data_IF_262751102173
#
_entry.id   IF_262751102173
#
_cell.length_a   1.000
_cell.length_b   1.000
_cell.length_c   1.000
_cell.angle_alpha   90.00
_cell.angle_beta   90.00
_cell.angle_gamma   90.00
#
_symmetry.space_group_name_H-M   'P 1'
#
loop_
_entity.id
_entity.type
_entity.pdbx_description
1 polymer ?
#
# COMPACT_ATOMS: atom_id res chain seq x y z
N UNK A 1 -22.20 4.44 5.67
CA UNK A 1 -22.92 3.46 5.71
C UNK A 1 -22.29 2.62 6.35
N UNK A 2 -23.29 1.69 7.55
CA UNK A 2 -22.65 1.02 8.44
C UNK A 2 -22.36 -0.91 8.23
N UNK A 3 -21.07 -0.82 8.01
CA UNK A 3 -20.31 -1.89 8.32
C UNK A 3 -21.40 -2.92 9.13
N UNK A 4 -22.43 -3.82 9.04
CA UNK A 4 -22.64 -4.76 9.98
C UNK A 4 -22.20 -5.80 9.60
N UNK A 5 -21.82 -6.56 10.81
CA UNK A 5 -21.29 -8.15 10.60
C UNK A 5 -22.08 -9.19 10.31
N UNK A 6 -21.62 -9.43 9.43
CA UNK A 6 -22.19 -10.81 9.19
C UNK A 6 -21.22 -11.62 8.49
N UNK A 7 -20.70 -12.92 9.22
CA UNK A 7 -20.34 -14.10 8.72
C UNK A 7 -21.10 -15.12 8.69
N UNK A 8 -21.83 -16.11 8.19
CA UNK A 8 -22.36 -17.35 8.10
C UNK A 8 -21.81 -18.09 7.64
N UNK A 9 -21.57 -19.23 8.50
CA UNK A 9 -20.42 -20.14 8.05
C UNK A 9 -21.12 -20.91 6.96
N UNK A 10 -20.44 -21.51 6.08
CA UNK A 10 -20.11 -22.64 5.14
C UNK A 10 -19.52 -23.47 5.27
N UNK A 11 -20.01 -24.94 5.83
CA UNK A 11 -18.58 -26.02 4.99
C UNK A 11 -19.59 -26.62 3.88
N UNK A 12 -18.25 -26.70 3.19
CA UNK A 12 -18.31 -27.06 2.14
C UNK A 12 -17.07 -28.37 2.32
N UNK A 13 -17.21 -29.96 2.29
CA UNK A 13 -16.13 -30.56 1.95
C UNK A 13 -16.44 -31.01 0.59
N UNK A 14 -14.97 -31.28 -0.31
CA UNK A 14 -14.79 -32.02 -1.43
C UNK A 14 -13.11 -32.35 -2.01
N UNK A 15 -13.25 -33.78 -2.10
CA UNK A 15 -11.78 -33.87 -1.89
C UNK A 15 -11.81 -35.26 -3.69
N UNK A 16 -10.99 -35.05 -4.25
CA UNK A 16 -10.65 -35.97 -5.43
C UNK A 16 -9.05 -35.20 -5.76
N UNK A 17 -8.30 -36.08 -4.99
CA UNK A 17 -6.91 -36.16 -5.34
C UNK A 17 -6.29 -36.44 -6.81
N UNK A 18 -5.29 -35.75 -7.27
CA UNK A 18 -4.34 -36.00 -8.17
C UNK A 18 -2.46 -35.80 -7.64
N UNK A 19 -2.00 -37.08 -7.40
CA UNK A 19 -0.93 -36.89 -6.90
C UNK A 19 0.46 -36.22 -7.87
N UNK A 20 0.00 -34.95 -7.82
CA UNK A 20 1.65 -34.39 -8.80
C UNK A 20 2.37 -33.63 -7.49
N UNK A 21 3.73 -34.15 -8.10
CA UNK A 21 5.21 -33.73 -7.10
C UNK A 21 5.00 -32.53 -6.82
N UNK A 22 4.99 -32.13 -5.44
CA UNK A 22 4.26 -30.82 -4.87
C UNK A 22 5.97 -30.03 -4.69
N UNK A 23 6.37 -29.63 -4.95
CA UNK A 23 7.59 -28.78 -4.54
C UNK A 23 7.35 -28.72 -3.27
N UNK A 24 8.79 -29.56 -1.88
CA UNK A 24 8.51 -29.60 -0.39
C UNK A 24 8.53 -27.69 -0.19
N UNK A 25 7.21 -27.63 0.50
CA UNK A 25 7.41 -26.32 1.45
C UNK A 25 8.19 -26.13 2.66
N UNK A 26 9.14 -25.01 2.56
CA UNK A 26 10.01 -25.24 4.03
C UNK A 26 9.20 -25.77 5.02
N UNK A 27 10.21 -26.12 5.77
CA UNK A 27 9.83 -27.08 6.89
C UNK A 27 8.76 -26.39 8.08
N UNK A 28 8.40 -25.35 8.03
CA UNK A 28 7.95 -24.26 9.20
C UNK A 28 6.70 -23.56 8.51
N UNK A 29 5.98 -23.60 7.55
CA UNK A 29 5.47 -22.38 7.29
C UNK A 29 4.27 -22.73 8.05
N UNK A 30 2.98 -21.57 8.07
CA UNK A 30 1.97 -21.57 9.00
C UNK A 30 0.97 -21.92 8.44
N UNK A 31 0.99 -20.82 7.01
CA UNK A 31 -0.22 -21.40 5.99
C UNK A 31 0.52 -21.61 4.94
N UNK A 32 -0.07 -22.12 3.47
CA UNK A 32 0.25 -21.74 2.11
C UNK A 32 -0.97 -22.30 1.47
N UNK A 33 -1.62 -21.36 0.61
CA UNK A 33 -2.83 -21.91 -0.27
C UNK A 33 -1.93 -21.72 -1.68
N UNK A 34 -2.08 -22.55 -2.09
CA UNK A 34 -1.50 -22.95 -3.63
C UNK A 34 -2.38 -22.46 -4.75
N UNK A 35 -3.85 -22.53 -4.03
CA UNK A 35 -5.03 -22.62 -5.37
C UNK A 35 -5.14 -23.80 -6.52
N UNK A 36 -4.01 -24.78 -6.78
CA UNK A 36 -4.07 -25.56 -7.58
C UNK A 36 -5.49 -26.46 -7.56
N UNK A 37 -6.63 -26.48 -6.74
CA UNK A 37 -7.56 -27.11 -6.75
C UNK A 37 -8.81 -26.59 -6.65
N UNK A 38 -8.88 -25.19 -5.67
CA UNK A 38 -9.40 -24.19 -5.30
C UNK A 38 -9.13 -23.11 -4.66
N UNK A 39 -10.06 -22.46 -4.20
CA UNK A 39 -9.79 -20.53 -3.25
C UNK A 39 -9.60 -21.06 -1.51
N UNK A 40 -9.27 -22.22 -1.27
CA UNK A 40 -9.28 -22.80 0.15
C UNK A 40 -10.69 -21.76 1.07
N UNK A 41 -10.40 -21.39 1.68
CA UNK A 41 -11.24 -20.54 2.55
C UNK A 41 -11.64 -18.53 2.17
N UNK A 42 -10.72 -18.73 1.02
CA UNK A 42 -10.71 -17.39 0.60
C UNK A 42 -12.33 -17.09 -0.34
N UNK A 43 -12.79 -16.00 -0.01
CA UNK A 43 -14.23 -15.44 -0.19
C UNK A 43 -14.14 -14.09 -0.83
N UNK A 44 -15.29 -13.69 -2.03
CA UNK A 44 -15.39 -12.44 -2.53
C UNK A 44 -16.35 -11.82 -1.41
N UNK A 45 -16.12 -10.46 -0.90
CA UNK A 45 -17.16 -9.68 -0.86
C UNK A 45 -17.37 -8.43 -1.43
N UNK A 46 -18.74 -7.63 -1.16
CA UNK A 46 -19.18 -6.86 -2.06
C UNK A 46 -19.86 -7.65 -3.27
N UNK A 47 -21.15 -6.91 -3.68
CA UNK A 47 -22.03 -6.70 -4.45
C UNK A 47 -21.82 -7.56 -6.13
N UNK A 48 -20.24 -6.67 -6.41
CA UNK A 48 -19.61 -7.40 -7.95
C UNK A 48 -18.82 -7.77 -7.86
N UNK A 49 -18.61 -8.17 -6.66
CA UNK A 49 -17.21 -9.20 -6.34
C UNK A 49 -17.57 -10.68 -6.79
N UNK A 50 -16.55 -11.24 -7.57
CA UNK A 50 -16.46 -13.13 -7.47
C UNK A 50 -15.24 -13.22 -7.44
N UNK A 51 -14.80 -14.57 -6.27
CA UNK A 51 -13.30 -15.09 -6.18
C UNK A 51 -13.43 -17.05 -7.04
N UNK A 52 -12.72 -16.91 -8.36
CA UNK A 52 -12.64 -18.45 -8.55
C UNK A 52 -11.23 -18.68 -8.98
N UNK A 53 -11.03 -19.62 -8.91
CA UNK A 53 -9.76 -19.89 -9.62
C UNK A 53 -9.51 -20.19 -11.07
N UNK A 54 -8.44 -19.64 -11.88
CA UNK A 54 -8.13 -19.99 -13.10
C UNK A 54 -6.92 -20.83 -13.71
N UNK A 55 -6.67 -21.45 -14.47
CA UNK A 55 -6.00 -22.57 -14.69
C UNK A 55 -5.64 -21.91 -16.19
N UNK A 56 -5.74 -20.64 -16.98
CA UNK A 56 -5.34 -19.90 -17.56
C UNK A 56 -3.37 -19.83 -17.59
N UNK A 57 -2.42 -20.56 -17.96
CA UNK A 57 -0.68 -20.53 -17.77
C UNK A 57 -0.62 -18.84 -18.17
N UNK A 58 -1.32 -17.67 -18.34
CA UNK A 58 -0.78 -16.44 -18.56
C UNK A 58 -0.71 -15.84 -17.14
N UNK A 59 -1.90 -16.52 -16.52
CA UNK A 59 -2.26 -15.85 -15.03
C UNK A 59 -2.28 -17.01 -13.88
N UNK A 60 -1.32 -17.97 -14.01
CA UNK A 60 -0.96 -18.52 -12.96
C UNK A 60 0.33 -18.33 -12.76
N UNK A 61 1.35 -18.09 -11.66
CA UNK A 61 2.60 -18.34 -11.55
C UNK A 61 3.29 -19.06 -11.14
N UNK A 62 3.07 -19.94 -10.49
CA UNK A 62 3.82 -21.21 -10.12
C UNK A 62 2.42 -22.49 -9.61
N UNK A 63 2.76 -23.17 -10.05
CA UNK A 63 2.04 -24.10 -10.10
C UNK A 63 0.92 -24.59 -11.37
N UNK A 64 -0.48 -24.92 -10.90
CA UNK A 64 -1.41 -24.66 -12.21
C UNK A 64 -2.53 -24.22 -12.23
N UNK A 65 -2.97 -23.47 -10.63
CA UNK A 65 -4.14 -22.75 -10.32
C UNK A 65 -3.87 -21.26 -9.56
N UNK A 66 -4.37 -20.45 -9.90
CA UNK A 66 -3.84 -19.39 -9.21
C UNK A 66 -5.59 -18.67 -8.87
N UNK A 67 -6.00 -18.09 -7.66
CA UNK A 67 -7.00 -17.28 -7.17
C UNK A 67 -6.84 -15.74 -7.81
N UNK A 68 -8.31 -15.87 -8.84
CA UNK A 68 -9.09 -14.89 -9.56
C UNK A 68 -10.07 -14.43 -8.74
N UNK A 69 -9.84 -12.85 -8.47
CA UNK A 69 -10.87 -11.94 -8.06
C UNK A 69 -11.34 -10.97 -9.22
N UNK A 70 -12.20 -11.22 -9.05
CA UNK A 70 -13.01 -10.06 -10.12
C UNK A 70 -13.71 -8.90 -9.08
N UNK A 71 -14.21 -7.88 -9.65
CA UNK A 71 -14.70 -6.73 -9.09
C UNK A 71 -14.92 -5.82 -9.77
N UNK A 72 -16.02 -4.75 -9.41
CA UNK A 72 -16.12 -3.39 -10.43
C UNK A 72 -16.02 -2.30 -9.22
N UNK A 73 -15.04 -1.23 -9.54
CA UNK A 73 -14.72 -0.02 -9.24
C UNK A 73 -15.98 0.93 -9.29
N UNK A 74 -16.93 1.07 -8.53
CA UNK A 74 -18.30 2.03 -8.40
C UNK A 74 -18.45 2.63 -7.23
N UNK A 75 -19.27 3.93 -7.66
CA UNK A 75 -19.88 4.50 -6.33
C UNK A 75 -20.98 3.88 -5.17
N UNK A 76 -20.65 3.73 -4.43
CA UNK A 76 -21.47 3.12 -3.20
C UNK A 76 -21.34 1.73 -3.23
N UNK A 77 -20.40 0.99 -3.43
CA UNK A 77 -19.90 -0.43 -3.47
C UNK A 77 -18.57 -0.52 -2.94
N UNK A 78 -18.17 -1.16 -2.38
CA UNK A 78 -16.63 -1.59 -1.33
C UNK A 78 -16.61 -3.16 -1.71
N UNK A 79 -15.80 -3.88 -2.56
CA UNK A 79 -15.30 -5.04 -2.79
C UNK A 79 -13.89 -5.50 -1.77
N UNK A 80 -13.74 -6.68 -1.36
CA UNK A 80 -12.84 -7.62 -0.95
C UNK A 80 -12.87 -8.51 -1.17
N UNK A 81 -11.48 -9.26 -1.49
CA UNK A 81 -10.72 -11.00 -1.18
C UNK A 81 -10.72 -11.19 0.24
N UNK A 82 -11.63 -11.88 1.00
CA UNK A 82 -11.37 -12.00 2.34
C UNK A 82 -11.09 -13.44 2.65
N UNK A 83 -10.06 -13.43 3.54
CA UNK A 83 -9.76 -15.00 3.56
C UNK A 83 -9.97 -15.07 5.53
N UNK A 84 -10.90 -15.84 6.27
CA UNK A 84 -11.50 -15.33 7.15
C UNK A 84 -10.36 -16.73 8.53
N UNK A 85 -10.01 -16.04 9.34
CA UNK A 85 -8.76 -16.39 10.58
C UNK A 85 -9.79 -16.56 11.81
N UNK A 86 -10.68 -17.84 12.00
CA UNK A 86 -11.57 -17.93 13.26
C UNK A 86 -10.80 -17.95 14.47
N UNK A 87 -9.60 -18.57 14.16
CA UNK A 87 -9.13 -19.25 15.76
C UNK A 87 -7.63 -17.70 15.67
N UNK A 88 -7.46 -16.72 15.19
CA UNK A 88 -6.59 -15.75 15.03
C UNK A 88 -5.37 -16.43 14.20
N UNK A 89 -4.39 -15.47 13.41
CA UNK A 89 -3.30 -16.02 13.33
C UNK A 89 -1.91 -16.32 14.56
N UNK A 90 -1.24 -17.21 14.20
CA UNK A 90 -0.23 -17.82 15.47
C UNK A 90 0.52 -16.33 15.84
N UNK A 91 1.08 -15.96 16.66
CA UNK A 91 1.65 -14.94 17.57
C UNK A 91 2.77 -15.22 17.01
N UNK A 92 3.82 -15.77 16.42
CA UNK A 92 4.66 -16.04 15.68
C UNK A 92 5.00 -15.76 14.45
N UNK A 93 3.59 -15.30 13.82
CA UNK A 93 3.22 -14.79 12.47
C UNK A 93 5.09 -13.68 12.46
N UNK A 94 5.84 -13.96 11.30
CA UNK A 94 6.78 -12.67 10.84
C UNK A 94 6.41 -12.42 9.53
N UNK A 95 6.03 -13.13 8.58
CA UNK A 95 5.58 -12.68 7.00
C UNK A 95 4.66 -13.09 6.43
N UNK A 96 4.08 -12.05 5.93
CA UNK A 96 3.15 -12.64 4.64
C UNK A 96 3.72 -12.38 3.20
N UNK A 97 3.59 -13.48 2.84
CA UNK A 97 4.01 -13.42 1.32
C UNK A 97 3.19 -14.36 0.13
N UNK A 98 3.52 -13.60 -0.72
CA UNK A 98 2.81 -13.93 -2.14
C UNK A 98 3.09 -13.36 -3.68
N UNK A 99 2.37 -13.79 -4.07
CA UNK A 99 2.33 -13.08 -5.65
C UNK A 99 1.29 -12.61 -6.40
N UNK A 100 0.93 -11.31 -6.83
CA UNK A 100 0.36 -10.58 -6.96
C UNK A 100 0.48 -10.14 -8.58
N UNK A 101 -1.01 -10.23 -9.55
CA UNK A 101 -0.78 -10.00 -10.80
C UNK A 101 -2.20 -8.92 -11.05
N UNK A 102 -2.39 -7.84 -11.72
CA UNK A 102 -3.72 -7.03 -11.77
C UNK A 102 -3.66 -6.66 -13.13
N UNK A 103 -5.11 -6.52 -14.02
CA UNK A 103 -5.04 -6.14 -15.24
C UNK A 103 -4.92 -4.59 -15.52
N UNK A 104 -5.17 -3.95 -14.22
CA UNK A 104 -4.60 -2.55 -14.17
C UNK A 104 -3.63 -2.42 -13.18
N UNK A 105 -2.51 -1.08 -13.22
CA UNK A 105 -1.77 -0.63 -12.14
C UNK A 105 -2.52 -0.19 -10.58
N UNK A 106 -2.82 -1.38 -10.12
CA UNK A 106 -3.86 -1.05 -8.45
C UNK A 106 -2.57 -0.71 -7.72
N UNK A 107 -3.17 0.44 -6.95
CA UNK A 107 -3.38 0.81 -5.28
C UNK A 107 -3.83 -0.70 -4.58
N UNK A 108 -3.73 -1.83 -3.73
CA UNK A 108 -3.68 -2.41 -2.92
C UNK A 108 -3.58 -2.66 -1.16
N UNK A 109 -3.94 -2.84 -0.98
CA UNK A 109 -4.46 -2.66 0.66
C UNK A 109 -4.45 -4.58 1.32
N UNK A 110 -3.61 -4.86 2.17
CA UNK A 110 -3.58 -5.80 2.80
C UNK A 110 -4.15 -5.58 4.18
N UNK A 111 -5.61 -6.26 4.50
CA UNK A 111 -6.32 -5.86 5.75
C UNK A 111 -5.64 -7.17 6.64
N UNK A 112 -5.46 -6.52 8.24
CA UNK A 112 -5.69 -7.32 9.01
C UNK A 112 -7.12 -6.80 9.65
N UNK A 113 -8.48 -7.78 9.85
CA UNK A 113 -8.90 -7.45 11.09
C UNK A 113 -9.05 -7.80 12.06
N UNK A 114 -9.12 -7.03 13.64
CA UNK A 114 -8.78 -8.07 14.94
C UNK A 114 -10.37 -8.39 15.55
N UNK A 115 -10.94 -9.13 16.16
CA UNK A 115 -12.00 -9.61 16.96
C UNK A 115 -12.00 -8.42 17.91
N UNK A 116 -13.20 -7.35 17.84
CA UNK A 116 -13.36 -6.24 18.84
C UNK A 116 -12.34 -5.17 18.76
N UNK A 117 -11.41 -5.49 17.50
CA UNK A 117 -10.08 -4.60 17.92
C UNK A 117 -10.05 -3.84 16.55
N UNK A 118 -8.42 -3.38 16.14
CA UNK A 118 -8.46 -2.29 15.05
C UNK A 118 -8.40 -3.16 13.80
N UNK A 119 -8.47 -2.27 12.94
CA UNK A 119 -8.17 -2.66 11.60
C UNK A 119 -6.91 -2.13 11.01
N UNK A 120 -5.54 -2.84 10.57
CA UNK A 120 -4.83 -2.56 10.03
C UNK A 120 -4.39 -2.81 8.56
N UNK A 121 -3.82 -1.85 8.54
CA UNK A 121 -3.32 -1.41 6.92
C UNK A 121 -2.12 -1.37 6.57
N UNK A 122 -1.77 -2.63 5.61
CA UNK A 122 -0.62 -2.59 4.69
C UNK A 122 -0.95 -2.37 3.16
N UNK A 123 0.04 -1.32 2.61
CA UNK A 123 -0.34 -0.62 1.52
C UNK A 123 0.96 -0.95 0.49
N UNK A 124 0.28 -1.43 -0.78
CA UNK A 124 1.62 -1.83 -1.65
C UNK A 124 0.59 -2.15 -3.36
N UNK A 125 1.38 -1.77 -4.06
CA UNK A 125 1.13 -1.53 -5.83
C UNK A 125 1.18 -3.31 -6.07
N UNK A 126 0.15 -3.19 -7.32
CA UNK A 126 0.15 -4.44 -8.54
C UNK A 126 0.70 -3.58 -9.50
N UNK A 127 1.93 -4.04 -10.10
CA UNK A 127 1.86 -3.84 -11.44
C UNK A 127 0.89 -4.01 -12.12
N UNK A 128 0.66 -3.26 -13.41
CA UNK A 128 -0.44 -3.97 -14.63
C UNK A 128 0.44 -5.19 -15.48
N UNK A 129 -0.11 -6.27 -15.39
CA UNK A 129 -0.30 -7.41 -16.08
C UNK A 129 1.12 -8.05 -15.88
N UNK A 130 1.90 -7.76 -14.90
CA UNK A 130 2.81 -8.12 -14.43
C UNK A 130 3.12 -9.06 -12.99
N UNK A 131 3.45 -10.38 -12.80
CA UNK A 131 3.66 -10.55 -11.85
C UNK A 131 4.67 -10.02 -10.62
N UNK A 132 4.15 -9.91 -9.66
CA UNK A 132 4.68 -8.88 -8.33
C UNK A 132 4.98 -9.79 -7.09
N UNK A 133 6.35 -10.29 -6.79
CA UNK A 133 6.15 -10.67 -5.31
C UNK A 133 5.74 -9.49 -4.25
N UNK A 134 5.14 -9.87 -3.15
CA UNK A 134 4.52 -8.80 -1.96
C UNK A 134 5.34 -9.81 -0.73
N UNK A 135 6.20 -8.67 0.04
CA UNK A 135 6.50 -9.06 1.03
C UNK A 135 5.94 -8.36 2.44
N UNK A 136 5.43 -8.62 3.48
CA UNK A 136 4.88 -7.79 4.30
C UNK A 136 5.02 -8.31 5.50
N UNK A 137 5.77 -7.57 6.48
CA UNK A 137 5.96 -8.09 7.81
C UNK A 137 4.78 -7.61 9.00
N UNK A 138 4.91 -7.64 10.25
CA UNK A 138 3.39 -7.27 11.31
C UNK A 138 3.89 -5.59 11.03
N UNK A 139 5.20 -5.21 11.40
CA UNK A 139 5.62 -3.80 11.85
C UNK A 139 5.22 -3.21 10.41
N UNK A 140 4.41 -3.56 8.98
CA UNK A 140 4.50 -2.75 8.43
C UNK A 140 3.12 -1.89 8.10
N UNK A 141 2.31 -2.68 9.06
CA UNK A 141 0.82 -2.39 9.39
C UNK A 141 0.86 -1.31 10.15
N UNK A 142 -0.46 -0.43 9.57
CA UNK A 142 -0.74 0.79 10.58
C UNK A 142 -1.93 0.86 10.64
N UNK A 143 -2.52 1.05 12.09
CA UNK A 143 -3.91 1.46 12.96
C UNK A 143 -4.58 2.14 11.87
N UNK A 144 -5.95 1.92 11.03
CA UNK A 144 -7.12 2.38 10.24
C UNK A 144 -7.35 3.88 11.38
N UNK A 145 -7.42 4.74 10.96
CA UNK A 145 -8.12 6.05 11.85
C UNK A 145 -9.27 6.28 11.32
N UNK A 146 -9.50 5.73 10.32
CA UNK A 146 -11.32 5.86 9.76
C UNK A 146 -12.30 6.12 11.16
N UNK A 147 -13.04 7.31 11.10
CA UNK A 147 -14.39 7.34 12.62
C UNK A 147 -15.29 6.46 12.57
N UNK A 148 -15.22 5.34 11.28
CA UNK A 148 -16.25 4.42 11.47
C UNK A 148 -15.28 2.82 12.04
N UNK A 149 -14.37 2.85 11.94
CA UNK A 149 -13.48 1.67 12.49
C UNK A 149 -13.89 1.52 13.73
N UNK A 150 -13.50 0.11 13.97
CA UNK A 150 -13.71 -0.77 15.16
C UNK A 150 -12.38 0.19 16.19
N UNK A 151 -12.45 0.61 17.28
CA UNK A 151 -11.54 1.31 18.27
C UNK A 151 -10.17 0.33 18.74
N UNK A 152 -9.17 0.40 18.51
CA UNK A 152 -8.05 -0.74 19.18
C UNK A 152 -7.43 -0.15 20.41
N UNK A 153 -8.41 -1.06 21.62
CA UNK A 153 -7.98 -0.15 23.40
C UNK A 153 -6.23 0.07 23.38
N UNK A 154 -5.58 -0.84 22.76
CA UNK A 154 -4.18 -0.36 22.83
C UNK A 154 -3.19 0.50 21.74
N UNK A 155 -3.85 0.17 20.73
CA UNK A 155 -3.24 0.41 19.38
C UNK A 155 -1.77 0.06 19.11
N UNK A 156 -1.80 -1.92 19.28
CA UNK A 156 -0.94 -2.58 18.67
C UNK A 156 -2.06 -3.65 17.38
N UNK A 157 -0.82 -4.45 16.77
CA UNK A 157 -1.45 -5.59 16.19
C UNK A 157 -1.26 -6.89 17.04
N UNK A 158 -2.18 -7.26 17.55
CA UNK A 158 -2.75 -8.72 18.08
C UNK A 158 -3.13 -9.16 17.28
N UNK A 159 -2.25 -10.31 16.73
CA UNK A 159 -2.07 -11.18 15.75
C UNK A 159 -3.24 -12.66 15.93
N UNK A 160 -3.02 -13.51 17.39
CA UNK A 160 -3.96 -13.92 18.08
C UNK A 160 -5.42 -13.64 18.08
N UNK A 161 -5.84 -11.92 17.54
CA UNK A 161 -6.97 -11.80 17.85
C UNK A 161 -8.00 -11.38 16.02
N UNK A 162 -6.70 -11.37 15.41
CA UNK A 162 -6.86 -11.68 13.77
C UNK A 162 -7.92 -12.55 13.51
N UNK A 163 -8.82 -11.80 12.88
CA UNK A 163 -10.37 -12.78 12.82
C UNK A 163 -10.66 -12.65 11.03
N UNK A 164 -9.98 -11.99 10.27
CA UNK A 164 -9.63 -11.98 8.96
C UNK A 164 -8.70 -11.13 8.35
N UNK A 165 -7.86 -11.96 7.25
CA UNK A 165 -7.28 -11.52 6.30
C UNK A 165 -7.89 -10.74 5.61
N UNK A 166 -7.59 -9.66 4.70
CA UNK A 166 -8.41 -9.40 3.18
C UNK A 166 -7.44 -8.46 2.41
N UNK A 167 -7.79 -9.00 0.81
CA UNK A 167 -6.81 -8.08 -0.21
C UNK A 167 -8.22 -7.09 -0.63
N UNK A 168 -8.02 -5.22 -0.62
CA UNK A 168 -8.48 -4.31 -1.14
C UNK A 168 -7.74 -3.30 -2.13
N UNK A 169 -8.75 -2.90 -2.81
CA UNK A 169 -8.08 -1.93 -3.85
C UNK A 169 -8.57 -0.54 -3.05
N UNK A 170 -7.88 0.25 -2.76
CA UNK A 170 -7.81 1.79 -2.72
C UNK A 170 -8.72 2.90 -3.10
N UNK A 171 -8.60 2.63 -4.49
CA UNK A 171 -9.52 3.23 -5.65
C UNK A 171 -10.64 3.52 -5.26
N UNK A 172 -11.44 2.46 -4.51
CA UNK A 172 -12.50 2.07 -3.67
C UNK A 172 -12.98 3.43 -3.08
N UNK A 173 -12.17 3.76 -2.48
CA UNK A 173 -12.40 5.00 -1.38
C UNK A 173 -12.33 6.23 -2.32
N UNK A 174 -12.17 6.72 -3.14
CA UNK A 174 -11.27 7.72 -4.06
C UNK A 174 -13.21 8.05 -4.83
N UNK A 175 -13.27 6.54 -5.42
CA UNK A 175 -14.48 6.58 -6.33
C UNK A 175 -15.43 6.96 -5.80
N UNK A 176 -16.17 6.73 -4.02
CA UNK A 176 -17.44 7.77 -3.43
C UNK A 176 -17.52 8.80 -3.62
N UNK A 177 -16.07 9.72 -3.73
CA UNK A 177 -16.40 11.39 -3.96
C UNK A 177 -15.86 11.53 -5.77
N UNK A 178 -16.99 11.64 -6.27
CA UNK A 178 -17.02 12.34 -7.89
C UNK A 178 -15.48 13.56 -7.86
N UNK A 179 -15.52 14.44 -7.07
CA UNK A 179 -14.65 15.26 -7.36
C UNK A 179 -13.22 14.95 -6.90
N UNK A 180 -12.86 14.08 -6.05
CA UNK A 180 -11.68 13.50 -5.76
C UNK A 180 -11.23 12.30 -6.79
N UNK A 181 -12.37 11.62 -6.99
CA UNK A 181 -11.91 10.54 -8.62
C UNK A 181 -11.39 10.94 -9.52
N UNK A 182 -12.52 12.23 -9.89
CA UNK A 182 -11.70 13.36 -10.92
C UNK A 182 -10.48 13.58 -11.13
N UNK A 183 -10.22 14.35 -9.50
CA UNK A 183 -8.53 14.86 -9.56
C UNK A 183 -7.88 13.86 -10.13
N UNK A 184 -8.37 12.44 -9.29
CA UNK A 184 -6.79 11.56 -9.06
C UNK A 184 -7.38 10.56 -10.06
N UNK A 185 -7.93 11.05 -11.39
CA UNK A 185 -8.19 10.24 -12.55
C UNK A 185 -8.52 8.71 -12.12
N UNK A 186 -9.57 8.52 -11.11
CA UNK A 186 -9.54 6.93 -11.08
C UNK A 186 -11.00 6.87 -11.17
N UNK A 187 -11.12 5.89 -12.96
CA UNK A 187 -12.61 5.58 -12.94
C UNK A 187 -13.25 4.21 -12.22
N UNK A 188 -14.99 4.42 -12.35
CA UNK A 188 -15.36 3.38 -12.45
C UNK A 188 -15.63 2.06 -13.96
N UNK A 189 -14.69 1.24 -13.45
CA UNK A 189 -14.56 -0.01 -14.27
C UNK A 189 -14.44 -1.32 -13.55
N UNK A 190 -14.86 -2.23 -14.66
CA UNK A 190 -14.74 -3.28 -13.69
C UNK A 190 -13.24 -4.09 -13.71
N UNK A 191 -12.71 -4.77 -12.99
CA UNK A 191 -11.21 -4.91 -12.44
C UNK A 191 -10.63 -6.69 -11.72
N UNK A 192 -10.02 -6.70 -12.16
CA UNK A 192 -9.35 -8.31 -11.85
C UNK A 192 -8.08 -8.06 -11.15
N UNK A 193 -7.80 -9.08 -9.91
CA UNK A 193 -5.99 -9.72 -9.87
C UNK A 193 -6.22 -11.06 -9.20
N UNK A 194 -4.94 -11.60 -9.46
CA UNK A 194 -4.71 -12.86 -9.30
C UNK A 194 -3.68 -12.47 -8.46
N UNK A 195 -4.20 -13.60 -7.36
CA UNK A 195 -3.25 -14.11 -6.12
C UNK A 195 -2.84 -15.61 -6.54
N UNK A 196 -1.34 -15.56 -6.26
CA UNK A 196 -0.92 -17.10 -6.05
C UNK A 196 -0.03 -17.30 -5.20
N UNK A 197 0.49 -18.63 -4.36
CA UNK A 197 1.30 -18.61 -3.32
C UNK A 197 0.94 -17.72 -2.26
N UNK A 198 -0.18 -18.08 -1.75
CA UNK A 198 -0.31 -17.11 -0.14
C UNK A 198 0.23 -17.97 1.09
N UNK A 199 1.02 -17.12 1.53
CA UNK A 199 2.40 -17.76 2.77
C UNK A 199 2.04 -17.04 3.79
N UNK A 200 1.90 -17.68 4.84
CA UNK A 200 2.42 -16.72 6.35
C UNK A 200 3.41 -17.83 6.83
N UNK A 201 4.57 -17.28 7.36
CA UNK A 201 5.93 -17.83 8.09
C UNK A 201 6.52 -17.31 8.98
N UNK A 202 6.62 -17.94 10.14
CA UNK A 202 7.48 -17.40 10.86
C UNK A 202 8.76 -17.20 11.05
N UNK A 203 9.29 -17.20 9.61
CA UNK A 203 10.71 -16.53 9.49
C UNK A 203 10.42 -15.34 9.18
N UNK A 204 11.20 -14.12 9.97
CA UNK A 204 10.90 -13.17 9.27
C UNK A 204 11.98 -12.33 7.84
N UNK A 205 10.98 -11.34 7.27
CA UNK A 205 11.88 -10.85 6.00
C UNK A 205 13.06 -10.29 6.21
N UNK A 206 13.83 -10.34 5.37
CA UNK A 206 15.07 -9.50 5.48
C UNK A 206 14.85 -8.50 5.75
N UNK A 207 15.92 -7.94 6.54
CA UNK A 207 16.06 -6.75 7.15
C UNK A 207 16.58 -5.66 5.88
N UNK A 208 16.37 -4.60 5.67
CA UNK A 208 16.51 -3.57 5.17
C UNK A 208 18.66 -3.20 5.69
N UNK A 209 19.00 -2.84 4.49
CA UNK A 209 20.25 -2.21 5.32
C UNK A 209 20.20 -0.82 6.31
N UNK A 210 20.77 -1.59 7.48
CA UNK A 210 20.27 -0.39 8.20
C UNK A 210 21.02 1.08 7.73
N UNK A 211 19.86 2.26 8.31
CA UNK A 211 20.21 3.38 8.23
C UNK A 211 21.20 3.82 8.99
N UNK A 212 22.27 5.11 8.47
CA UNK A 212 22.92 5.18 9.27
C UNK A 212 23.27 5.42 10.55
N UNK A 213 23.72 5.59 11.99
CA UNK A 213 23.36 5.56 13.15
C UNK A 213 22.45 6.83 13.16
N UNK A 214 21.46 6.62 13.97
CA UNK A 214 20.69 7.52 14.81
C UNK A 214 19.87 8.21 13.55
N UNK A 215 19.90 7.65 12.29
CA UNK A 215 18.48 8.11 11.86
C UNK A 215 17.31 6.27 11.26
N UNK A 216 16.55 6.72 10.92
CA UNK A 216 15.58 5.57 10.60
C UNK A 216 14.69 5.53 9.15
N UNK A 217 15.04 4.76 8.15
CA UNK A 217 14.31 5.07 7.11
C UNK A 217 12.83 4.93 7.23
N UNK A 218 12.33 5.45 6.62
CA UNK A 218 10.92 5.75 6.69
C UNK A 218 10.53 4.67 5.11
N UNK A 219 10.98 4.29 4.08
CA UNK A 219 11.54 3.48 2.91
C UNK A 219 12.73 3.27 2.52
N UNK A 220 13.40 1.88 2.46
CA UNK A 220 14.45 1.47 2.09
C UNK A 220 14.63 0.99 0.86
N UNK A 221 13.26 1.04 0.39
CA UNK A 221 12.87 0.57 -0.85
C UNK A 221 13.64 -1.16 -1.02
N UNK A 222 14.26 -1.82 -0.39
CA UNK A 222 14.32 -2.86 -0.42
C UNK A 222 13.54 -4.52 -0.23
N UNK A 223 12.31 -4.21 -0.37
CA UNK A 223 11.04 -4.79 -0.70
C UNK A 223 11.04 -5.32 -2.52
N UNK A 224 10.62 -6.18 -2.56
CA UNK A 224 10.10 -6.19 -4.08
C UNK A 224 8.99 -5.51 -4.59
N UNK A 225 8.07 -5.01 -3.66
CA UNK A 225 6.91 -4.23 -4.29
C UNK A 225 7.64 -2.92 -3.43
N UNK A 226 6.33 -1.61 -3.96
CA UNK A 226 6.28 -0.48 -2.94
C UNK A 226 5.30 -0.34 -2.18
N UNK A 227 5.69 -0.08 -0.65
CA UNK A 227 4.67 0.21 0.16
C UNK A 227 4.01 1.84 -0.21
N UNK A 228 3.63 2.04 -1.26
CA UNK A 228 3.37 3.48 -1.69
C UNK A 228 1.62 3.35 -1.81
N UNK A 229 1.49 4.29 -1.61
CA UNK A 229 0.28 5.20 -2.12
C UNK A 229 0.32 5.64 -3.44
N UNK A 230 -0.52 5.55 -4.88
CA UNK A 230 0.12 6.88 -6.22
C UNK A 230 -1.44 6.80 -6.58
N UNK A 231 -1.53 8.08 -7.28
CA UNK A 231 -2.62 8.66 -7.47
C UNK A 231 -2.34 9.73 -8.44
N UNK A 232 -3.33 9.91 -9.24
CA UNK A 232 -3.09 11.39 -10.52
C UNK A 232 -2.35 10.67 -11.98
N UNK A 233 -2.77 8.85 -11.80
CA UNK A 233 -2.10 8.81 -13.06
C UNK A 233 -0.55 8.54 -13.59
N UNK A 234 -0.67 8.11 -12.11
CA UNK A 234 1.23 7.69 -12.23
C UNK A 234 1.44 6.48 -12.08
N UNK A 235 2.66 5.89 -12.45
CA UNK A 235 2.72 4.71 -12.78
C UNK A 235 3.72 4.57 -11.11
N UNK A 236 3.97 3.70 -10.45
CA UNK A 236 5.10 3.43 -9.44
C UNK A 236 6.15 1.89 -9.95
N UNK A 237 7.11 2.44 -9.93
CA UNK A 237 7.76 1.09 -10.20
C UNK A 237 9.86 1.54 -9.11
N UNK A 238 10.00 0.23 -9.10
CA UNK A 238 11.26 0.60 -8.12
C UNK A 238 12.58 0.77 -9.28
N UNK A 239 12.97 1.67 -9.21
CA UNK A 239 13.98 1.75 -10.04
C UNK A 239 15.22 0.63 -10.34
N UNK A 240 15.73 0.17 -11.61
CA UNK A 240 16.81 -0.82 -11.95
C UNK A 240 18.05 0.06 -12.59
N UNK A 241 17.51 1.81 -12.81
CA UNK A 241 19.19 2.36 -13.38
C UNK A 241 20.05 2.79 -12.28
N UNK A 242 20.97 3.60 -12.16
CA UNK A 242 22.13 4.42 -11.49
C UNK A 242 21.50 5.91 -11.34
N UNK A 243 20.48 6.03 -11.51
CA UNK A 243 20.49 7.56 -11.42
C UNK A 243 20.57 8.29 -9.60
N UNK A 244 20.12 7.43 -9.09
CA UNK A 244 20.49 7.96 -7.66
C UNK A 244 21.22 6.60 -6.93
N UNK A 245 21.94 6.79 -5.92
CA UNK A 245 23.16 5.75 -5.18
C UNK A 245 21.89 4.60 -4.16
N UNK A 246 21.59 3.53 -4.74
CA UNK A 246 20.99 2.67 -3.97
C UNK A 246 19.36 2.55 -4.87
N UNK A 247 18.53 1.71 -4.00
CA UNK A 247 17.61 1.47 -4.47
C UNK A 247 16.46 2.62 -4.14
N UNK A 248 15.59 2.94 -5.50
CA UNK A 248 14.84 3.97 -5.38
C UNK A 248 12.94 3.52 -6.04
N UNK A 249 12.30 4.66 -5.76
CA UNK A 249 11.42 4.76 -6.32
C UNK A 249 11.41 5.58 -7.41
N UNK A 250 10.62 4.98 -8.51
CA UNK A 250 10.46 5.68 -9.90
C UNK A 250 8.95 5.75 -9.93
N UNK A 251 9.08 7.46 -10.39
CA UNK A 251 7.49 7.64 -10.73
C UNK A 251 7.73 8.09 -12.03
N UNK A 252 6.94 7.61 -13.47
CA UNK A 252 6.65 7.46 -14.17
C UNK A 252 5.22 8.42 -14.45
N UNK A 253 5.23 9.68 -14.93
CA UNK A 253 3.66 10.10 -14.74
C UNK A 253 3.66 11.57 -16.46
N UNK A 254 2.59 12.39 -16.31
CA UNK A 254 2.34 12.95 -17.00
C UNK A 254 2.13 14.33 -16.22
N UNK A 255 3.37 15.40 -16.49
CA UNK A 255 2.63 16.53 -15.57
C UNK A 255 1.85 17.54 -16.65
N UNK A 256 0.69 17.65 -16.40
CA UNK A 256 -0.82 18.15 -17.11
C UNK A 256 -1.52 19.26 -16.35
N UNK A 257 -1.72 20.28 -17.15
CA UNK A 257 -2.76 21.51 -16.62
C UNK A 257 -3.78 20.76 -15.51
N UNK A 258 -4.09 21.67 -14.42
CA UNK A 258 -4.95 20.97 -14.04
C UNK A 258 -4.68 19.70 -13.17
N UNK A 259 -3.51 18.81 -13.16
CA UNK A 259 -3.39 17.52 -12.45
C UNK A 259 -2.57 17.68 -11.69
N UNK A 260 -3.10 16.85 -10.67
CA UNK A 260 -2.13 17.05 -9.04
C UNK A 260 -1.30 15.09 -9.31
N UNK A 261 -0.39 15.09 -9.08
CA UNK A 261 -0.03 13.62 -9.09
C UNK A 261 0.59 13.78 -7.37
N UNK A 262 0.26 12.72 -6.53
CA UNK A 262 0.35 12.19 -5.18
C UNK A 262 0.56 10.85 -5.21
N UNK A 263 2.06 11.17 -4.58
CA UNK A 263 2.46 9.91 -3.59
C UNK A 263 2.43 9.98 -2.41
N UNK A 264 2.20 9.01 -1.70
CA UNK A 264 1.73 8.77 -0.28
C UNK A 264 2.42 7.46 0.58
N UNK A 265 3.33 7.32 1.93
CA UNK A 265 3.16 6.57 2.60
C UNK A 265 2.65 6.78 4.17
N UNK A 266 1.83 5.44 4.58
CA UNK A 266 1.62 5.71 5.79
C UNK A 266 2.53 4.75 6.58
N UNK A 267 2.73 5.68 7.74
CA UNK A 267 3.82 5.48 8.67
C UNK A 267 2.95 5.58 10.52
N UNK A 268 4.20 4.41 11.06
CA UNK A 268 2.95 4.03 12.09
C UNK A 268 3.19 5.76 13.21
N UNK A 269 2.30 5.78 13.80
CA UNK A 269 2.13 6.75 15.22
C UNK A 269 3.40 6.31 16.05
N UNK A 270 3.70 7.84 16.64
CA UNK A 270 4.57 8.27 17.36
C UNK A 270 6.10 7.65 16.75
N UNK A 271 6.24 7.14 15.32
CA UNK A 271 7.91 7.30 15.03
C UNK A 271 8.41 8.49 14.67
N UNK A 272 7.86 9.67 14.98
CA UNK A 272 8.60 11.18 14.48
C UNK A 272 8.52 11.47 15.79
N UNK A 273 8.12 11.17 17.06
CA UNK A 273 7.80 11.65 17.88
C UNK A 273 8.74 12.43 18.50
N UNK A 274 10.54 11.85 18.40
CA UNK A 274 11.51 12.75 18.95
C UNK A 274 12.15 13.01 17.54
N UNK A 275 12.03 13.27 16.42
CA UNK A 275 12.57 13.61 15.30
C UNK A 275 12.62 14.72 15.18
N UNK A 276 13.37 15.75 14.34
CA UNK A 276 13.56 16.72 13.59
C UNK A 276 13.57 17.01 11.78
N UNK A 277 14.16 16.27 11.08
CA UNK A 277 14.36 16.49 10.31
C UNK A 277 13.84 15.20 9.14
N UNK A 278 13.41 15.28 8.22
CA UNK A 278 13.09 14.63 6.83
C UNK A 278 13.82 14.37 5.57
N UNK A 279 14.67 13.59 5.56
CA UNK A 279 15.82 13.86 4.65
C UNK A 279 15.55 12.51 3.35
N UNK A 280 15.79 13.41 2.03
CA UNK A 280 15.89 12.00 1.05
C UNK A 280 16.51 12.62 -0.17
N UNK A 281 17.03 12.18 -1.02
CA UNK A 281 17.33 12.14 -2.26
C UNK A 281 16.68 12.18 -3.32
N UNK A 282 16.28 13.19 -3.98
CA UNK A 282 15.31 13.77 -5.49
C UNK A 282 16.18 13.85 -6.47
N UNK A 283 15.51 13.42 -7.84
CA UNK A 283 15.72 13.92 -9.23
C UNK A 283 14.76 13.52 -10.14
N UNK A 284 14.88 14.51 -11.13
CA UNK A 284 13.80 14.63 -12.17
C UNK A 284 14.13 14.56 -13.52
N UNK A 285 13.62 14.73 -14.41
CA UNK A 285 13.72 14.69 -16.00
C UNK A 285 13.11 16.03 -16.48
N UNK A 286 12.52 16.49 -15.60
CA UNK A 286 11.39 17.91 -16.26
C UNK A 286 11.67 18.63 -14.77
N UNK A 287 11.82 19.74 -14.84
CA UNK A 287 11.61 21.00 -13.26
C UNK A 287 10.10 20.04 -12.76
N UNK A 288 9.95 20.06 -11.48
CA UNK A 288 8.95 19.61 -10.82
C UNK A 288 9.44 21.09 -9.36
N UNK A 289 7.75 21.14 -9.33
CA UNK A 289 7.79 22.04 -7.90
C UNK A 289 7.02 20.88 -6.73
N UNK A 290 7.44 20.22 -6.21
CA UNK A 290 7.10 18.89 -4.98
C UNK A 290 6.25 20.01 -3.80
N UNK A 291 5.31 19.98 -3.66
CA UNK A 291 5.41 20.04 -2.10
C UNK A 291 5.26 18.02 -1.74
N UNK A 292 6.06 18.86 0.06
CA UNK A 292 6.09 17.49 0.70
C UNK A 292 5.50 17.65 2.14
N UNK A 293 4.75 17.29 2.28
CA UNK A 293 3.54 17.01 3.49
C UNK A 293 3.71 16.27 4.42
N UNK A 294 3.21 16.49 5.42
CA UNK A 294 3.14 15.32 6.61
C UNK A 294 1.50 15.80 7.26
N UNK A 295 0.84 14.57 7.28
CA UNK A 295 -0.74 14.55 7.70
C UNK A 295 -0.93 13.70 9.31
N UNK A 296 -1.12 14.67 10.09
CA UNK A 296 -1.40 14.09 11.49
C UNK A 296 -2.94 13.18 11.56
N UNK A 297 -3.30 12.19 12.36
CA UNK A 297 -4.36 11.95 13.09
C UNK A 297 -5.50 12.77 13.31
N UNK A 298 -6.57 13.18 13.24
CA UNK A 298 -7.65 14.60 12.98
C UNK A 298 -7.02 15.29 11.77
N UNK A 299 -6.69 15.23 11.31
CA UNK A 299 -6.27 16.02 9.85
C UNK A 299 -5.52 17.28 9.63
N UNK A 300 -5.08 17.20 10.88
CA UNK A 300 -3.92 18.48 10.98
C UNK A 300 -2.91 18.03 9.46
N UNK A 301 -2.28 19.15 8.75
CA UNK A 301 -1.25 19.18 7.65
C UNK A 301 -1.01 20.53 7.89
N UNK A 302 0.76 19.93 7.47
CA UNK A 302 1.72 20.60 7.42
C UNK A 302 2.79 20.18 6.65
N UNK A 303 3.32 20.93 5.65
CA UNK A 303 4.27 21.12 4.19
C UNK A 303 5.12 22.28 3.71
N UNK A 304 5.88 22.36 3.11
CA UNK A 304 6.52 23.11 2.09
C UNK A 304 6.74 22.54 1.19
N UNK A 305 7.31 23.54 -0.07
CA UNK A 305 7.67 22.76 -1.39
C UNK A 305 8.72 23.48 -1.58
N UNK A 306 9.29 22.51 -2.28
CA UNK A 306 10.57 22.62 -2.83
C UNK A 306 10.56 22.10 -4.13
N UNK A 307 11.92 23.17 -4.98
CA UNK A 307 12.09 23.14 -6.41
C UNK A 307 12.92 22.19 -6.44
N UNK A 308 12.67 21.13 -7.76
CA UNK A 308 13.52 19.58 -8.16
C UNK A 308 13.72 20.16 -9.69
N UNK A 309 15.55 20.01 -10.37
CA UNK A 309 15.90 20.26 -11.55
C UNK A 309 15.59 19.52 -12.08
N UNK A 310 15.40 19.31 -13.71
CA UNK A 310 15.14 18.86 -15.10
C UNK A 310 16.89 17.92 -15.13
N UNK A 311 16.53 17.51 -15.76
CA UNK A 311 17.90 16.46 -16.92
C UNK A 311 18.25 15.16 -15.52
N UNK A 312 17.80 14.83 -14.94
CA UNK A 312 18.05 13.88 -13.69
C UNK A 312 19.10 14.52 -12.43
N UNK A 313 19.36 15.85 -12.48
CA UNK A 313 20.07 16.11 -11.71
C UNK A 313 19.90 16.05 -10.21
N UNK A 314 20.17 14.48 -9.37
CA UNK A 314 20.63 14.72 -8.16
C UNK A 314 20.29 15.90 -7.13
N UNK A 315 19.49 15.95 -6.25
CA UNK A 315 19.42 16.95 -5.25
C UNK A 315 19.23 16.04 -3.67
N UNK A 316 20.44 16.57 -2.57
CA UNK A 316 20.00 16.02 -1.67
C UNK A 316 18.82 17.20 -0.70
N UNK A 317 17.83 16.77 -0.10
CA UNK A 317 17.26 17.46 0.47
C UNK A 317 16.95 17.29 2.08
N UNK A 318 16.83 18.30 2.54
CA UNK A 318 16.80 18.23 3.95
C UNK A 318 15.79 19.35 4.54
N UNK A 319 14.66 18.97 5.28
CA UNK A 319 13.58 19.27 5.77
C UNK A 319 13.41 19.55 7.16
N UNK A 320 13.32 20.94 8.06
CA UNK A 320 13.07 20.88 9.07
C UNK A 320 11.69 20.54 9.78
N UNK A 321 11.37 19.92 10.03
CA UNK A 321 9.76 19.97 10.57
C UNK A 321 9.47 21.39 11.36
N UNK A 322 10.43 21.92 12.12
CA UNK A 322 10.20 23.75 12.26
C UNK A 322 9.64 24.36 11.71
N UNK A 323 9.98 24.02 10.23
CA UNK A 323 10.01 24.69 9.01
C UNK A 323 8.64 24.33 8.20
N UNK A 324 7.99 23.75 8.50
CA UNK A 324 6.95 23.17 8.04
C UNK A 324 5.53 24.12 8.06
N UNK A 325 4.98 24.39 7.16
CA UNK A 325 3.29 25.27 7.75
C UNK A 325 2.16 24.37 7.50
N UNK A 326 1.09 24.94 8.29
CA UNK A 326 0.37 24.52 8.14
C UNK A 326 -0.01 24.77 6.15
N UNK A 327 -1.09 23.68 5.88
CA UNK A 327 -1.66 24.03 4.95
C UNK A 327 -3.04 24.46 5.06
N UNK A 328 -3.49 25.63 3.60
CA UNK A 328 -5.09 26.14 4.12
C UNK A 328 -5.80 24.96 4.24
N UNK A 329 -5.71 23.63 3.88
CA UNK A 329 -7.41 22.84 4.50
C UNK A 329 -6.93 22.10 5.49
N UNK A 330 -6.04 22.31 6.73
CA UNK A 330 -5.10 21.87 7.41
C UNK A 330 -6.61 21.85 8.69
N UNK A 331 -7.14 20.83 9.40
CA UNK A 331 -7.90 20.70 10.65
C UNK A 331 -7.37 20.86 11.80
N UNK A 332 -6.16 21.06 12.07
CA UNK A 332 -5.88 21.11 13.18
C UNK A 332 -6.33 21.99 14.79
N UNK A 333 -6.28 21.82 15.64
CA UNK A 333 -6.98 22.78 16.76
C UNK A 333 -5.83 23.51 17.12
N UNK A 334 -4.80 23.23 17.51
CA UNK A 334 -3.50 23.69 18.00
C UNK A 334 -2.45 24.58 17.20
N UNK A 335 -2.52 23.93 15.77
CA UNK A 335 -1.76 25.03 14.84
C UNK A 335 -0.07 24.96 14.97
N UNK A 336 -0.07 23.33 15.88
CA UNK A 336 1.20 22.80 15.45
C UNK A 336 1.35 21.68 15.15
N UNK A 337 2.78 21.56 14.56
CA UNK A 337 2.87 19.83 14.26
C UNK A 337 3.38 19.37 15.51
N UNK A 338 2.19 18.28 15.73
CA UNK A 338 2.39 17.02 16.38
C UNK A 338 3.09 16.19 15.99
N UNK A 339 4.10 15.99 16.17
CA UNK A 339 5.18 14.46 15.65
C UNK A 339 4.84 13.17 15.58
N UNK A 340 4.35 12.94 17.04
CA UNK A 340 3.49 11.64 17.09
C UNK A 340 2.68 11.40 17.15
N UNK A 341 1.62 12.45 16.04
CA UNK A 341 0.26 12.49 16.03
C UNK A 341 0.22 11.97 14.40
N UNK A 342 1.61 12.12 13.72
CA UNK A 342 1.72 12.37 12.37
C UNK A 342 1.51 10.42 12.05
N UNK A 343 1.02 10.44 10.92
CA UNK A 343 0.75 9.17 10.50
C UNK A 343 0.97 8.87 8.95
N UNK A 344 1.11 10.03 7.68
CA UNK A 344 1.57 9.39 6.66
C UNK A 344 2.21 10.55 6.07
N UNK A 345 3.26 10.58 5.06
CA UNK A 345 4.30 11.36 4.33
C UNK A 345 3.52 11.37 2.85
N UNK A 346 3.33 12.48 2.41
CA UNK A 346 3.58 12.68 1.03
C UNK A 346 4.26 13.72 0.50
N UNK A 347 4.34 13.62 -0.58
CA UNK A 347 5.05 13.68 -1.70
C UNK A 347 3.96 13.96 -3.07
N UNK A 348 4.24 15.51 -3.44
CA UNK A 348 2.87 15.29 -4.30
C UNK A 348 3.51 16.80 -5.61
N UNK A 349 3.31 16.52 -6.74
CA UNK A 349 4.28 17.33 -7.50
C UNK A 349 2.54 18.16 -8.53
N UNK A 350 2.88 19.21 -8.07
CA UNK A 350 1.76 20.00 -8.42
C UNK A 350 2.14 21.27 -9.24
N UNK A 351 3.34 20.92 -10.63
CA UNK A 351 3.83 21.37 -11.67
C UNK A 351 2.94 21.67 -12.46
N UNK A 352 2.05 20.94 -12.82
CA UNK A 352 0.86 21.20 -13.83
C UNK A 352 0.02 22.15 -14.00
N UNK A 353 -0.75 22.32 -12.29
CA UNK A 353 -1.01 23.55 -11.40
C UNK A 353 -0.43 24.19 -11.82
N UNK A 354 0.61 24.69 -11.32
CA UNK A 354 1.32 26.26 -11.04
C UNK A 354 2.52 26.54 -12.51
N UNK A 355 2.64 25.50 -13.34
CA UNK A 355 3.39 25.98 -14.36
C UNK A 355 2.33 25.68 -15.63
N UNK A 356 1.21 25.04 -15.25
CA UNK A 356 0.61 24.85 -16.74
C UNK A 356 1.46 23.59 -18.19
N UNK A 357 2.15 23.37 -17.44
CA UNK A 357 3.22 22.47 -18.37
C UNK A 357 2.38 20.88 -18.98
N UNK A 358 2.85 20.23 -19.78
CA UNK A 358 2.17 19.34 -20.39
C UNK A 358 2.97 18.39 -21.10
N UNK A 359 4.04 17.89 -20.01
CA UNK A 359 5.68 17.10 -20.31
C UNK A 359 5.08 15.86 -19.37
N UNK A 360 5.42 14.25 -20.35
CA UNK A 360 6.00 13.32 -19.47
C UNK A 360 7.16 13.85 -18.82
N UNK A 361 7.18 13.25 -17.64
CA UNK A 361 8.40 13.46 -16.19
C UNK A 361 8.30 12.20 -15.70
N UNK A 362 9.91 12.00 -15.21
CA UNK A 362 9.51 11.03 -14.68
C UNK A 362 10.39 11.05 -13.36
N UNK A 363 10.11 11.30 -12.12
CA UNK A 363 10.84 11.31 -10.63
C UNK A 363 11.44 10.26 -9.71
N UNK A 364 12.53 10.35 -9.14
CA UNK A 364 12.86 9.65 -8.64
C UNK A 364 13.33 10.02 -7.01
N UNK A 365 12.70 9.47 -6.06
CA UNK A 365 12.97 9.20 -4.63
C UNK A 365 13.62 8.22 -3.78
N UNK A 366 14.89 8.73 -3.61
CA UNK A 366 15.56 7.59 -2.03
C UNK A 366 15.84 8.31 -0.93
N UNK A 367 16.42 7.04 0.25
CA UNK A 367 16.61 7.74 1.40
C UNK A 367 15.90 8.28 1.82
N UNK A 368 14.94 7.76 2.19
CA UNK A 368 13.92 8.82 2.88
C UNK A 368 14.12 8.54 4.27
N UNK A 369 14.22 9.18 5.49
CA UNK A 369 14.88 9.00 6.41
C UNK A 369 14.12 10.17 7.04
N UNK A 370 14.61 9.66 8.68
CA UNK A 370 14.53 10.54 9.88
C UNK A 370 14.86 10.81 10.83
N UNK A 371 16.01 11.81 11.56
CA UNK A 371 16.36 11.91 12.54
C UNK A 371 16.02 13.16 13.26
#
# INVERSE_FOLDING_TARGET
>A
MKLNAWLVGSAMTLTCGIAGAQPTAPANLITHDTFETGAGEWTAFGESAKAGITHDAANVKEGQGALEFDYELKPNQFNALINPTANGLPKNTQAFQFWIKSDYGANLTLVLQEANGGRYLAMFIAPKDTWQRVEIAPSDFVLSDNPDDPKDPDNKLDLDQVQAVAIGDVNQIFIQNPQMAQLLHVQAAPHRFYLDDFLISPQPLPEPDTAPDGMIDLDAFAHPQLSWLAVGGIQLSRVKDKILDGPALQADYRQAPQQLVVMSKSIRRGLLADKKHLTFDVASTKAATLIVQLEETGGGKYNTAIEVPANAQLQSINIDFANLKPADDSKDANNRLDLDQVKQVLFMDVSGILNQTNTDNTLWINKIRVS
#
